data_IF_401191851860
#
_entry.id   IF_401191851860
#
_cell.length_a   1.000
_cell.length_b   1.000
_cell.length_c   1.000
_cell.angle_alpha   90.00
_cell.angle_beta   90.00
_cell.angle_gamma   90.00
#
_symmetry.space_group_name_H-M   'P 1'
#
loop_
_entity.id
_entity.type
_entity.pdbx_description
1 polymer ?
#
# COMPACT_ATOMS: atom_id res chain seq x y z
N UNK A 1 16.08 1.96 1.16
CA UNK A 1 15.40 1.44 0.02
C UNK A 1 15.26 2.07 -0.96
N UNK A 2 15.25 1.96 -2.17
CA UNK A 2 14.22 3.23 -3.08
C UNK A 2 13.03 2.22 -3.80
N UNK A 3 12.61 2.65 -4.91
CA UNK A 3 11.19 2.57 -5.59
C UNK A 3 11.31 0.88 -5.88
N UNK A 4 12.51 0.54 -7.21
CA UNK A 4 12.44 -0.37 -7.98
C UNK A 4 12.69 -1.79 -7.19
N UNK A 5 13.54 -1.13 -6.06
CA UNK A 5 13.78 -2.59 -5.05
C UNK A 5 12.48 -3.15 -3.76
N UNK A 6 11.15 -1.87 -3.76
CA UNK A 6 10.48 -1.89 -3.12
C UNK A 6 9.33 -2.85 -3.68
N UNK A 7 9.14 -2.17 -5.17
CA UNK A 7 8.46 -3.08 -5.62
C UNK A 7 8.78 -4.18 -6.76
N UNK A 8 9.76 -4.55 -6.68
CA UNK A 8 10.62 -6.13 -7.12
C UNK A 8 10.02 -7.20 -5.44
N UNK A 9 10.50 -6.49 -4.66
CA UNK A 9 9.95 -7.24 -3.91
C UNK A 9 8.20 -7.61 -3.08
N UNK A 10 7.62 -6.50 -3.87
CA UNK A 10 6.15 -6.81 -3.76
C UNK A 10 5.55 -7.33 -4.89
N UNK A 11 6.34 -7.70 -5.91
CA UNK A 11 6.05 -8.44 -7.05
C UNK A 11 6.32 -10.18 -6.79
N UNK A 12 7.63 -10.14 -5.95
CA UNK A 12 8.56 -11.46 -5.61
C UNK A 12 7.53 -11.87 -4.43
N UNK A 13 6.29 -11.81 -3.85
CA UNK A 13 5.86 -12.46 -2.66
C UNK A 13 4.98 -13.48 -3.53
N UNK A 14 5.05 -14.32 -2.62
CA UNK A 14 3.82 -15.44 -3.29
C UNK A 14 2.39 -15.67 -2.37
N UNK A 15 1.14 -15.28 -2.62
CA UNK A 15 1.25 -14.70 -3.96
C UNK A 15 1.51 -13.05 -4.01
N UNK A 16 1.70 -12.42 -4.73
CA UNK A 16 2.27 -11.09 -4.63
C UNK A 16 1.04 -9.81 -3.93
N UNK A 17 2.16 -8.77 -3.56
CA UNK A 17 1.42 -7.96 -2.59
C UNK A 17 0.48 -7.00 -3.68
N UNK A 18 -0.95 -6.54 -3.20
CA UNK A 18 -1.56 -5.45 -3.78
C UNK A 18 -1.70 -4.49 -3.34
N UNK A 19 -1.08 -4.19 -2.37
CA UNK A 19 -0.66 -2.97 -1.50
C UNK A 19 0.13 -2.43 -0.39
N UNK A 20 0.85 -1.41 -0.95
CA UNK A 20 2.16 -0.47 -0.45
C UNK A 20 1.83 0.53 0.54
N UNK A 21 1.94 0.60 1.75
CA UNK A 21 2.30 1.64 2.65
C UNK A 21 3.27 1.94 2.85
N UNK A 22 3.97 2.93 2.59
CA UNK A 22 4.91 4.21 2.19
C UNK A 22 4.99 5.02 3.65
N UNK A 23 5.52 4.22 4.86
CA UNK A 23 5.90 5.18 6.43
C UNK A 23 7.30 5.09 6.46
N UNK A 24 7.96 5.44 5.47
CA UNK A 24 9.38 5.03 5.58
C UNK A 24 9.94 6.59 5.81
N UNK A 25 10.58 7.21 6.68
CA UNK A 25 11.61 8.26 6.07
C UNK A 25 12.22 9.05 5.24
N UNK A 26 12.82 7.63 4.04
CA UNK A 26 13.07 7.74 2.69
C UNK A 26 11.80 8.33 1.80
N UNK A 27 12.17 9.45 1.60
CA UNK A 27 11.13 10.01 0.25
C UNK A 27 11.31 9.12 -0.50
N UNK A 28 10.80 8.11 -1.29
CA UNK A 28 11.19 8.05 -2.94
C UNK A 28 11.61 8.75 -3.66
N UNK A 29 12.45 8.74 -4.41
CA UNK A 29 12.83 9.59 -5.43
C UNK A 29 11.90 10.22 -6.46
N UNK A 30 11.08 9.41 -6.44
CA UNK A 30 9.44 9.08 -7.09
C UNK A 30 8.48 9.74 -6.63
N UNK A 31 7.39 10.42 -7.43
CA UNK A 31 6.15 10.93 -6.91
C UNK A 31 5.11 9.34 -6.78
N UNK A 32 4.16 9.66 -6.06
CA UNK A 32 3.15 8.49 -5.92
C UNK A 32 2.26 8.02 -7.37
N UNK A 33 2.11 8.98 -8.04
CA UNK A 33 1.67 8.90 -9.70
C UNK A 33 3.26 7.72 -10.23
N UNK A 34 4.26 8.39 -10.31
CA UNK A 34 5.30 7.28 -10.72
C UNK A 34 5.77 6.06 -10.21
N UNK A 35 5.04 5.71 -8.73
CA UNK A 35 5.50 4.48 -7.97
C UNK A 35 3.97 3.47 -8.49
N UNK A 36 2.81 4.13 -8.64
CA UNK A 36 2.01 3.49 -9.41
C UNK A 36 2.21 2.86 -10.25
N UNK A 37 2.20 3.96 -11.51
CA UNK A 37 2.53 3.31 -12.55
C UNK A 37 3.58 2.07 -13.16
N UNK A 38 4.76 2.75 -12.05
CA UNK A 38 5.95 1.51 -12.66
C UNK A 38 5.36 0.14 -11.70
N UNK A 39 4.65 -0.07 -10.63
CA UNK A 39 4.14 -1.17 -10.48
C UNK A 39 3.22 -1.51 -11.08
N UNK A 40 2.43 -0.73 -11.82
CA UNK A 40 0.94 -1.65 -12.65
C UNK A 40 1.86 -2.40 -13.83
N UNK A 41 2.91 -1.70 -14.35
CA UNK A 41 3.80 -1.94 -15.36
C UNK A 41 4.68 -3.43 -15.13
N UNK A 42 4.84 -3.30 -14.00
CA UNK A 42 5.26 -4.32 -13.08
C UNK A 42 4.55 -5.95 -13.00
N UNK A 43 3.52 -5.67 -12.60
CA UNK A 43 2.26 -6.61 -12.27
C UNK A 43 2.14 -7.42 -13.93
N UNK A 44 2.54 -8.39 -14.31
CA UNK A 44 2.16 -9.57 -15.09
C UNK A 44 0.40 -10.25 -14.86
N UNK A 45 -0.30 -9.48 -14.47
CA UNK A 45 -1.49 -9.99 -13.16
C UNK A 45 -2.68 -9.63 -14.55
N UNK A 46 -3.47 -10.17 -14.77
CA UNK A 46 -4.92 -9.89 -15.71
C UNK A 46 -6.02 -9.58 -15.28
N UNK A 47 -5.93 -9.52 -13.43
CA UNK A 47 -7.27 -9.52 -12.40
C UNK A 47 -6.64 -7.96 -12.05
N UNK A 48 -5.23 -7.54 -12.14
CA UNK A 48 -4.70 -6.49 -12.11
C UNK A 48 -5.37 -5.37 -13.63
N UNK A 49 -6.09 -4.24 -13.14
CA UNK A 49 -6.43 -3.50 -14.64
C UNK A 49 -5.98 -2.24 -13.92
N UNK A 50 -5.96 -1.64 -13.03
CA UNK A 50 -5.18 0.11 -12.16
C UNK A 50 -4.45 0.29 -11.21
N UNK A 51 -3.82 1.35 -10.51
CA UNK A 51 -3.39 1.34 -9.50
C UNK A 51 -3.94 2.57 -8.91
N UNK A 52 -4.20 2.77 -7.54
CA UNK A 52 -4.74 3.71 -6.78
C UNK A 52 -3.73 4.41 -6.16
N UNK A 53 -3.85 5.56 -5.84
CA UNK A 53 -2.49 6.66 -5.20
C UNK A 53 -3.19 7.80 -5.09
N UNK A 54 -2.59 8.17 -3.84
CA UNK A 54 -2.64 10.17 -3.54
C UNK A 54 -1.93 11.24 -5.10
N UNK A 55 -2.53 11.67 -5.68
CA UNK A 55 -1.67 12.79 -6.25
C UNK A 55 -0.88 14.01 -5.60
N UNK A 56 -0.16 14.58 -5.86
CA UNK A 56 0.33 15.94 -5.09
C UNK A 56 -0.65 16.66 -4.92
N UNK A 57 -1.33 16.81 -5.33
CA UNK A 57 -2.83 17.45 -4.68
C UNK A 57 -3.42 17.01 -3.16
N UNK A 58 -2.70 16.09 -2.85
CA UNK A 58 -3.99 15.29 -2.22
C UNK A 58 -5.12 14.68 -2.40
N UNK A 59 -5.22 14.77 -3.78
CA UNK A 59 -6.87 13.47 -4.10
C UNK A 59 -6.29 12.06 -4.48
N UNK A 60 -7.30 11.36 -4.21
CA UNK A 60 -7.35 10.11 -4.29
C UNK A 60 -7.43 10.03 -5.59
N UNK A 61 -6.66 9.33 -6.39
CA UNK A 61 -6.56 8.92 -7.99
C UNK A 61 -5.99 7.56 -8.05
N UNK A 62 -6.95 7.44 -9.86
CA UNK A 62 -6.33 6.32 -10.40
C UNK A 62 -6.18 6.06 -11.41
N UNK A 63 -5.02 5.53 -11.88
CA UNK A 63 -4.34 5.05 -12.99
C UNK A 63 -4.23 3.46 -13.78
N UNK A 64 -5.20 3.70 -14.90
CA UNK A 64 -5.37 2.61 -15.13
C UNK A 64 -4.28 1.95 -16.26
N UNK A 65 -4.40 0.81 -16.61
CA UNK A 65 -3.15 0.33 -17.72
C UNK A 65 -2.82 0.98 -19.00
N UNK A 66 -4.42 1.88 -18.94
CA UNK A 66 -4.24 2.26 -20.83
C UNK A 66 -3.92 3.99 -20.69
N UNK A 67 -3.27 4.39 -19.42
CA UNK A 67 -2.52 5.54 -19.21
C UNK A 67 -3.61 6.62 -18.98
N UNK A 68 -4.84 5.83 -18.38
CA UNK A 68 -6.12 7.31 -18.12
C UNK A 68 -5.79 7.18 -16.35
N UNK A 69 -5.98 8.67 -15.93
CA UNK A 69 -5.67 9.23 -15.03
C UNK A 69 -7.47 9.90 -14.35
N UNK A 70 -7.60 9.46 -13.50
CA UNK A 70 -9.42 10.38 -13.24
C UNK A 70 -9.00 10.20 -11.64
N UNK A 71 -9.89 10.66 -10.99
CA UNK A 71 -10.35 10.98 -9.57
C UNK A 71 -11.00 9.61 -9.55
N UNK A 72 -10.80 8.83 -8.22
CA UNK A 72 -11.23 7.44 -8.19
C UNK A 72 -12.58 7.69 -7.53
N UNK A 73 -13.34 8.59 -6.94
CA UNK A 73 -14.54 8.67 -7.04
C UNK A 73 -15.61 8.76 -8.05
N UNK A 74 -15.09 9.06 -9.06
CA UNK A 74 -15.46 9.49 -10.86
C UNK A 74 -14.94 8.39 -11.47
N UNK A 75 -14.28 7.53 -11.12
CA UNK A 75 -13.76 5.85 -12.03
C UNK A 75 -14.80 4.69 -11.62
N UNK A 76 -15.06 3.73 -12.55
CA UNK A 76 -15.28 2.68 -12.70
C UNK A 76 -14.68 1.86 -11.49
N UNK A 77 -13.27 1.91 -10.80
CA UNK A 77 -12.47 1.53 -10.13
C UNK A 77 -13.07 1.98 -8.85
N UNK A 78 -13.59 2.94 -8.25
CA UNK A 78 -14.28 2.96 -7.00
C UNK A 78 -15.16 1.80 -6.68
N UNK A 79 -15.67 0.98 -7.32
CA UNK A 79 -16.34 -0.30 -7.22
C UNK A 79 -15.56 -1.49 -7.67
N UNK A 80 -14.85 -1.50 -7.84
CA UNK A 80 -13.73 -2.83 -8.61
C UNK A 80 -12.54 -2.50 -8.29
N UNK A 81 -12.15 -1.94 -6.62
CA UNK A 81 -11.28 -2.20 -5.82
C UNK A 81 -10.04 -3.64 -5.66
N UNK A 82 -10.71 -4.17 -6.01
CA UNK A 82 -10.51 -5.80 -6.48
C UNK A 82 -9.57 -5.67 -7.39
N UNK A 83 -9.56 -5.12 -8.17
CA UNK A 83 -8.56 -5.31 -9.43
C UNK A 83 -7.95 -4.03 -9.02
N UNK A 84 -7.72 -3.51 -8.24
CA UNK A 84 -6.25 -2.18 -8.06
C UNK A 84 -5.25 -2.83 -7.50
N UNK A 85 -3.99 -2.22 -7.47
CA UNK A 85 -3.13 -1.94 -6.92
C UNK A 85 -3.60 -0.73 -6.13
N UNK A 86 -2.75 -1.00 -4.59
CA UNK A 86 -3.10 0.41 -3.79
C UNK A 86 -1.52 0.77 -2.93
N UNK A 87 -1.40 2.42 -3.59
CA UNK A 87 -0.44 2.93 -3.14
C UNK A 87 -0.32 3.58 -2.30
N UNK A 88 -0.23 3.99 -0.97
CA UNK A 88 0.12 4.97 0.12
C UNK A 88 1.10 5.61 0.89
N UNK A 89 1.83 6.98 0.89
CA UNK A 89 2.69 7.41 1.63
C UNK A 89 2.23 7.69 2.94
N UNK A 90 3.03 7.88 3.85
CA UNK A 90 3.18 8.80 5.63
C UNK A 90 1.67 9.62 5.33
N UNK A 91 1.83 10.78 4.45
CA UNK A 91 0.90 12.16 4.71
C UNK A 91 -0.92 11.46 4.46
N UNK A 92 -0.83 10.37 3.69
CA UNK A 92 -3.01 10.35 3.16
C UNK A 92 -2.79 8.74 4.28
N UNK A 93 -2.26 8.37 4.76
CA UNK A 93 -2.78 6.85 5.20
C UNK A 93 -3.60 7.26 6.66
N UNK A 94 -3.69 8.16 6.95
CA UNK A 94 -4.47 8.55 7.95
C UNK A 94 -5.83 9.22 7.71
N UNK A 95 -5.71 9.88 6.17
CA UNK A 95 -7.22 10.13 5.87
C UNK A 95 -7.90 9.96 4.94
N UNK A 96 -7.48 8.51 4.61
CA UNK A 96 -8.01 7.53 3.59
C UNK A 96 -9.35 6.20 4.40
N UNK A 97 -10.67 6.50 3.87
CA UNK A 97 -11.39 4.88 3.99
C UNK A 97 -11.41 4.39 2.57
N UNK A 98 -10.24 3.38 2.58
CA UNK A 98 -10.00 2.35 1.51
C UNK A 98 -10.29 0.85 1.73
N UNK A 99 -11.32 0.49 1.60
CA UNK A 99 -11.70 -0.91 1.43
C UNK A 99 -11.35 -1.74 0.80
N UNK A 100 -9.96 -2.26 1.24
CA UNK A 100 -9.70 -3.31 0.22
C UNK A 100 -10.10 -4.62 0.45
N UNK A 101 -10.35 -5.33 -0.48
CA UNK A 101 -10.22 -7.19 -0.11
C UNK A 101 -9.20 -7.58 0.92
N UNK A 102 -9.68 -8.82 2.11
CA UNK A 102 -9.28 -9.57 2.78
C UNK A 102 -8.00 -10.27 2.28
N UNK A 103 -8.07 -11.15 1.14
CA UNK A 103 -7.32 -11.60 0.18
C UNK A 103 -6.29 -10.37 -0.27
N UNK A 104 -6.24 -9.39 0.08
CA UNK A 104 -4.89 -8.91 -0.51
C UNK A 104 -3.75 -9.01 0.77
N UNK A 105 -2.16 -8.92 0.13
CA UNK A 105 -1.38 -8.50 1.14
C UNK A 105 -0.95 -7.19 0.66
N UNK A 106 -0.25 -6.36 1.84
CA UNK A 106 0.37 -5.49 2.32
C UNK A 106 1.94 -5.35 2.68
N UNK A 107 2.56 -4.62 1.52
CA UNK A 107 4.10 -4.62 2.02
C UNK A 107 4.07 -3.27 2.83
N UNK A 108 4.31 -3.07 4.33
CA UNK A 108 4.85 -1.86 5.26
C UNK A 108 6.11 -1.54 4.47
N UNK A 109 6.66 -0.09 4.51
CA UNK A 109 8.11 0.24 4.54
C UNK A 109 7.77 1.08 6.01
N UNK A 110 8.66 1.02 7.18
CA UNK A 110 8.47 1.69 8.10
C UNK A 110 10.14 2.35 8.68
N UNK A 111 9.99 3.44 9.06
CA UNK A 111 10.93 4.48 9.92
C UNK A 111 11.82 3.74 10.83
N UNK A 112 12.74 3.35 10.95
CA UNK A 112 13.98 3.25 11.97
C UNK A 112 13.66 3.63 13.58
N UNK A 113 12.96 2.99 14.35
CA UNK A 113 12.93 3.31 15.75
C UNK A 113 11.48 3.18 15.66
N UNK A 114 10.57 3.16 14.86
CA UNK A 114 9.08 2.75 15.15
C UNK A 114 9.02 1.37 16.10
N UNK A 115 8.50 1.44 16.98
CA UNK A 115 8.48 0.40 17.80
C UNK A 115 7.17 -0.08 17.63
N UNK A 116 7.58 -2.10 17.43
CA UNK A 116 6.35 -2.80 17.21
C UNK A 116 5.34 -2.61 17.62
N UNK A 117 5.03 -1.95 18.65
CA UNK A 117 4.04 -1.44 19.95
C UNK A 117 2.81 -1.03 19.00
N UNK A 118 3.23 0.38 18.22
CA UNK A 118 3.05 1.14 18.11
C UNK A 118 1.79 0.98 16.55
N UNK A 119 3.26 -0.09 15.63
CA UNK A 119 2.84 -0.48 14.34
C UNK A 119 1.33 -1.82 15.08
N UNK A 120 1.14 -2.50 15.96
CA UNK A 120 0.88 -3.24 16.31
C UNK A 120 -0.82 -2.67 16.72
N UNK A 121 -0.36 -0.99 17.83
CA UNK A 121 -1.25 -0.81 18.08
C UNK A 121 -2.14 0.32 16.62
N UNK A 122 -1.43 0.40 15.81
CA UNK A 122 -2.38 1.36 14.30
C UNK A 122 -3.38 0.12 13.69
N UNK A 123 -2.63 -1.51 13.89
CA UNK A 123 -3.20 -2.17 13.06
C UNK A 123 -4.44 -2.40 14.25
N UNK A 124 -3.99 -3.28 15.31
CA UNK A 124 -4.96 -3.55 16.27
C UNK A 124 -6.34 -2.52 16.63
N UNK A 125 -5.99 -1.47 16.53
CA UNK A 125 -7.66 0.06 16.44
C UNK A 125 -8.23 -0.16 14.88
N UNK A 126 -7.81 -1.46 14.30
CA UNK A 126 -8.97 -1.79 13.12
C UNK A 126 -9.28 -2.88 13.38
N UNK A 127 -9.52 -3.43 14.75
CA UNK A 127 -10.72 -4.28 15.23
C UNK A 127 -11.90 -3.07 15.73
N UNK A 128 -12.81 -3.59 14.88
CA UNK A 128 -14.40 -3.17 15.27
C UNK A 128 -14.77 -1.60 16.16
N UNK A 129 -15.84 -0.78 15.96
CA UNK A 129 -17.04 -0.90 15.53
C UNK A 129 -17.28 -0.54 14.36
N UNK A 130 -18.66 -0.99 14.06
CA UNK A 130 -19.45 -0.96 12.66
C UNK A 130 -20.05 0.47 12.18
N UNK A 131 -19.82 1.78 13.21
CA UNK A 131 -21.01 2.87 13.11
C UNK A 131 -19.87 4.22 12.65
N UNK A 132 -18.29 4.13 12.61
CA UNK A 132 -17.47 5.02 12.48
C UNK A 132 -16.29 4.68 11.75
N UNK A 133 -16.37 4.79 10.68
CA UNK A 133 -14.69 4.33 9.66
C UNK A 133 -13.62 4.97 9.63
N UNK A 134 -12.16 4.63 10.26
CA UNK A 134 -11.33 5.68 9.62
C UNK A 134 -9.90 5.01 9.94
N UNK A 135 -10.04 4.15 8.62
CA UNK A 135 -8.68 3.77 8.01
C UNK A 135 -8.63 2.57 6.81
N UNK A 136 -7.51 2.62 6.30
CA UNK A 136 -7.69 1.20 5.65
C UNK A 136 -7.32 -0.03 6.24
N UNK A 137 -8.14 -1.13 5.88
CA UNK A 137 -7.87 -2.45 6.28
C UNK A 137 -7.45 -3.72 5.58
N UNK A 138 -6.39 -4.36 5.92
CA UNK A 138 -5.75 -5.42 5.29
C UNK A 138 -5.30 -6.28 6.29
N UNK A 139 -5.72 -7.64 5.64
CA UNK A 139 -5.37 -8.33 7.26
C UNK A 139 -4.34 -9.31 7.12
N UNK A 140 -3.15 -9.24 5.96
CA UNK A 140 -2.35 -10.20 5.65
C UNK A 140 -1.16 -8.55 5.12
N UNK A 141 -0.24 -8.65 6.42
CA UNK A 141 0.84 -7.84 6.02
C UNK A 141 2.11 -7.84 6.67
N UNK A 142 3.19 -7.76 5.61
CA UNK A 142 3.95 -7.53 5.41
C UNK A 142 5.21 -6.72 6.14
N UNK A 143 5.94 -6.71 7.19
CA UNK A 143 6.45 -5.26 7.33
C UNK A 143 8.14 -5.77 7.19
N UNK A 144 8.89 -4.42 6.96
CA UNK A 144 10.11 -4.15 6.06
C UNK A 144 10.71 -2.56 6.67
N UNK A 145 11.81 -3.56 7.28
CA UNK A 145 12.85 -2.87 8.39
C UNK A 145 13.67 -3.11 8.58
N UNK A 146 15.22 -2.30 8.91
CA UNK A 146 16.20 -2.50 8.95
C UNK A 146 16.44 -2.80 10.52
N UNK A 147 16.34 -4.02 10.77
CA UNK A 147 17.18 -4.54 12.50
C UNK A 147 18.23 -3.52 12.58
N UNK A 148 18.89 -3.96 13.53
CA UNK A 148 20.23 -3.06 14.02
C UNK A 148 21.41 -4.82 13.89
N UNK A 149 20.86 -5.52 13.38
CA UNK A 149 22.13 -6.85 13.04
C UNK A 149 21.74 -7.26 11.93
N UNK A 150 20.99 -6.94 11.10
CA UNK A 150 20.62 -8.22 9.46
C UNK A 150 19.80 -6.60 8.95
N UNK A 151 20.80 -6.66 7.27
CA UNK A 151 20.61 -5.47 6.63
C UNK A 151 19.32 -6.19 5.68
N UNK A 152 19.13 -7.23 5.57
CA UNK A 152 17.52 -7.92 5.44
C UNK A 152 16.51 -8.64 6.03
N UNK A 153 15.85 -8.35 6.77
CA UNK A 153 15.29 -9.19 8.04
C UNK A 153 13.84 -8.83 7.22
N UNK A 154 13.29 -9.39 6.31
CA UNK A 154 11.59 -9.25 6.22
C UNK A 154 10.86 -10.68 7.28
N UNK A 155 10.12 -9.54 7.67
CA UNK A 155 9.19 -10.58 8.85
C UNK A 155 7.15 -10.18 8.43
N UNK A 156 7.08 -11.60 8.40
CA UNK A 156 5.49 -11.66 8.08
C UNK A 156 4.97 -11.58 9.20
N UNK A 157 4.03 -10.49 9.47
CA UNK A 157 3.27 -10.34 10.71
C UNK A 157 1.75 -10.28 9.95
N UNK A 158 1.23 -12.07 10.63
CA UNK A 158 -0.14 -12.40 10.73
C UNK A 158 -0.67 -11.57 11.96
N UNK A 159 -1.62 -10.82 12.03
CA UNK A 159 -2.76 -10.33 13.39
C UNK A 159 -3.81 -11.56 13.59
N UNK A 160 -3.65 -11.77 14.72
CA UNK A 160 -4.25 -12.97 15.19
C UNK A 160 -6.02 -11.75 15.08
#
# INVERSE_FOLDING_TARGET
MNANTLLELAVSLVPPARVILDLGTQVLELQNEEVAARWLSSVNDSEVSAAIFFDSGGELCVLSRNGIKESLNMSPFAKQIGQCLVYLDETYTRCTDLRVPTSYRAVVTLRPGLMKDRIVQAFDSLQADAESWTGMICRNVWFLGRTSQDSRAYQQFSGR
#
